data_IF_365493128804
#
_entry.id   IF_365493128804
#
_cell.length_a   1.000
_cell.length_b   1.000
_cell.length_c   1.000
_cell.angle_alpha   90.00
_cell.angle_beta   90.00
_cell.angle_gamma   90.00
#
_symmetry.space_group_name_H-M   'P 1'
#
loop_
_entity.id
_entity.type
_entity.pdbx_description
1 polymer ?
#
# COMPACT_ATOMS: atom_id res chain seq x y z
N UNK A 1 1.16 -4.12 -21.62
CA UNK A 1 0.35 -3.57 -20.66
C UNK A 1 -0.31 -4.63 -20.17
N UNK A 2 -0.81 -4.35 -18.62
CA UNK A 2 -1.80 -5.58 -18.00
C UNK A 2 -2.92 -5.33 -18.64
N UNK A 3 -3.71 -6.35 -19.40
CA UNK A 3 -5.45 -6.01 -19.74
C UNK A 3 -6.44 -6.72 -18.29
N UNK A 4 -6.69 -5.26 -17.56
CA UNK A 4 -7.41 -5.55 -16.78
C UNK A 4 -9.22 -5.40 -17.30
N UNK A 5 -9.81 -6.22 -16.09
CA UNK A 5 -11.38 -5.82 -16.32
C UNK A 5 -11.64 -4.39 -16.38
N UNK A 6 -13.13 -4.17 -16.86
CA UNK A 6 -13.08 -2.53 -16.46
C UNK A 6 -13.26 -2.28 -15.16
N UNK A 7 -14.02 -2.93 -14.46
CA UNK A 7 -14.17 -2.62 -13.45
C UNK A 7 -12.73 -2.49 -12.35
N UNK A 8 -12.10 -3.10 -12.66
CA UNK A 8 -10.64 -2.83 -11.73
C UNK A 8 -10.01 -1.95 -12.67
N UNK A 9 -9.97 -1.34 -13.59
CA UNK A 9 -9.82 -0.30 -14.06
C UNK A 9 -10.38 1.15 -13.09
N UNK A 10 -11.97 1.29 -13.48
CA UNK A 10 -12.49 1.73 -12.62
C UNK A 10 -12.01 1.98 -11.23
N UNK A 11 -12.08 1.30 -10.11
CA UNK A 11 -11.32 1.12 -9.08
C UNK A 11 -9.93 2.18 -9.25
N UNK A 12 -9.23 1.21 -9.94
CA UNK A 12 -7.30 1.75 -9.93
C UNK A 12 -7.51 3.84 -10.95
N UNK A 13 -8.02 3.87 -11.60
CA UNK A 13 -8.36 5.30 -12.17
C UNK A 13 -8.18 6.19 -11.46
N UNK A 14 -8.88 6.98 -10.18
CA UNK A 14 -8.59 7.59 -9.49
C UNK A 14 -7.40 7.72 -8.66
N UNK A 15 -6.21 6.38 -8.75
CA UNK A 15 -4.90 6.64 -8.05
C UNK A 15 -4.61 7.60 -9.37
N UNK A 16 -4.56 7.05 -10.14
CA UNK A 16 -3.67 7.92 -11.21
C UNK A 16 -3.08 9.14 -11.37
N UNK A 17 -3.98 10.23 -10.70
CA UNK A 17 -3.56 11.30 -10.34
C UNK A 17 -2.48 11.49 -9.17
N UNK A 18 -2.11 10.15 -8.46
CA UNK A 18 -1.38 10.57 -7.50
C UNK A 18 0.06 10.00 -7.98
N UNK A 19 0.64 9.50 -9.52
CA UNK A 19 1.50 9.16 -9.85
C UNK A 19 1.19 10.02 -11.54
N UNK A 20 3.11 9.37 -11.49
CA UNK A 20 3.45 10.59 -13.25
C UNK A 20 3.05 9.10 -13.63
N UNK A 21 2.54 9.61 -15.07
CA UNK A 21 2.29 8.67 -16.34
C UNK A 21 3.23 7.83 -16.72
N UNK A 22 4.50 7.92 -16.40
CA UNK A 22 5.51 6.72 -17.05
C UNK A 22 5.62 5.78 -15.80
N UNK A 23 5.29 5.94 -14.15
CA UNK A 23 5.13 5.02 -13.74
C UNK A 23 3.76 4.48 -13.47
N UNK A 24 3.01 4.94 -13.68
CA UNK A 24 1.45 4.87 -13.49
C UNK A 24 1.41 3.26 -13.52
N UNK A 25 1.50 2.57 -15.18
CA UNK A 25 1.28 1.27 -15.77
C UNK A 25 2.34 0.38 -14.69
N UNK A 26 3.46 0.68 -13.90
CA UNK A 26 4.16 -0.13 -13.06
C UNK A 26 3.37 -0.22 -11.78
N UNK A 27 2.94 1.15 -11.24
CA UNK A 27 2.04 0.95 -10.15
C UNK A 27 0.96 0.17 -10.15
N UNK A 28 0.35 -0.08 -11.36
CA UNK A 28 -0.96 -0.80 -11.23
C UNK A 28 -0.23 -2.15 -11.04
N UNK A 29 0.72 -2.54 -12.22
CA UNK A 29 1.08 -4.05 -12.16
C UNK A 29 1.77 -4.59 -10.70
N UNK A 30 2.42 -3.66 -9.87
CA UNK A 30 2.90 -3.71 -8.41
C UNK A 30 1.41 -3.53 -7.14
N UNK A 31 0.77 -2.92 -7.88
CA UNK A 31 -0.71 -2.78 -7.04
C UNK A 31 -1.41 -4.58 -7.23
N UNK A 32 -2.25 -5.14 -8.31
CA UNK A 32 -2.14 -6.00 -8.91
C UNK A 32 -1.86 -7.31 -8.17
N UNK A 33 -0.13 -7.37 -8.43
CA UNK A 33 0.32 -8.32 -8.01
C UNK A 33 0.68 -8.06 -6.65
N UNK A 34 0.62 -7.45 -5.86
CA UNK A 34 0.53 -7.24 -4.16
C UNK A 34 -0.73 -7.96 -3.80
N UNK A 35 -2.03 -7.50 -4.47
CA UNK A 35 -3.08 -8.35 -4.00
C UNK A 35 -3.00 -9.82 -4.24
N UNK A 36 -2.55 -10.57 -5.36
CA UNK A 36 -2.56 -11.86 -5.66
C UNK A 36 -1.14 -12.29 -5.43
N UNK A 37 -0.34 -11.53 -4.18
CA UNK A 37 0.83 -12.14 -3.59
C UNK A 37 0.06 -12.53 -1.97
N UNK A 38 0.16 -13.88 -1.79
CA UNK A 38 -0.25 -14.81 -0.83
C UNK A 38 0.71 -14.61 0.50
N UNK A 39 1.87 -14.37 0.52
CA UNK A 39 2.51 -13.93 1.63
C UNK A 39 3.54 -12.51 1.98
N UNK A 40 4.30 -12.83 0.92
CA UNK A 40 5.53 -11.88 0.74
C UNK A 40 5.27 -10.66 -0.34
N UNK A 41 4.95 -9.36 -0.07
CA UNK A 41 4.47 -8.42 -0.86
C UNK A 41 5.73 -7.81 -1.04
N UNK A 42 6.69 -8.69 -1.66
CA UNK A 42 8.20 -7.51 -2.05
C UNK A 42 7.98 -7.82 -3.68
N UNK A 43 8.36 -6.71 -4.18
CA UNK A 43 9.08 -6.71 -5.42
C UNK A 43 9.07 -7.35 -6.36
N UNK A 44 10.06 -8.23 -5.65
CA UNK A 44 10.28 -9.63 -6.29
C UNK A 44 9.24 -10.63 -6.32
N UNK A 45 8.95 -11.06 -5.10
CA UNK A 45 7.19 -11.72 -5.26
C UNK A 45 6.28 -11.51 -6.09
N UNK A 46 6.31 -10.27 -6.18
CA UNK A 46 4.66 -9.76 -7.23
C UNK A 46 5.61 -9.66 -8.35
N UNK A 47 6.69 -9.37 -8.93
CA UNK A 47 7.38 -9.75 -10.54
C UNK A 47 6.92 -10.79 -11.12
N UNK A 48 7.21 -12.27 -10.11
CA UNK A 48 7.47 -13.31 -10.05
C UNK A 48 5.82 -13.87 -9.99
N UNK A 49 5.63 -13.27 -9.65
CA UNK A 49 3.85 -13.82 -9.63
C UNK A 49 3.36 -13.30 -11.14
N UNK A 50 3.42 -12.05 -11.33
CA UNK A 50 3.47 -11.65 -12.50
C UNK A 50 3.91 -12.18 -14.17
N UNK A 51 4.82 -12.54 -13.69
CA UNK A 51 5.48 -13.64 -14.90
C UNK A 51 6.47 -12.97 -15.60
N UNK A 52 7.46 -11.94 -14.52
CA UNK A 52 8.27 -11.18 -14.71
C UNK A 52 9.57 -10.91 -14.47
N UNK A 53 9.93 -12.16 -13.59
CA UNK A 53 10.81 -12.99 -12.59
C UNK A 53 12.15 -12.59 -13.46
N UNK A 54 11.75 -12.78 -15.24
CA UNK A 54 13.09 -12.17 -16.23
C UNK A 54 13.18 -11.48 -17.07
N UNK A 55 12.87 -10.30 -16.31
CA UNK A 55 12.15 -8.88 -17.20
C UNK A 55 13.88 -8.21 -17.18
N UNK A 56 14.57 -7.99 -17.75
CA UNK A 56 15.65 -7.40 -18.46
C UNK A 56 15.83 -5.87 -17.37
N UNK A 57 14.20 -5.03 -17.06
CA UNK A 57 14.26 -3.80 -16.71
C UNK A 57 13.57 -4.00 -15.36
N UNK A 58 13.94 -5.33 -14.46
CA UNK A 58 13.44 -5.37 -13.11
C UNK A 58 13.92 -4.21 -12.35
N UNK A 59 15.12 -3.24 -12.63
CA UNK A 59 15.31 -2.20 -11.41
C UNK A 59 13.75 -1.21 -11.81
N UNK A 60 13.63 -1.51 -12.61
CA UNK A 60 12.28 -0.28 -12.90
C UNK A 60 11.54 -0.14 -11.95
N UNK A 61 10.57 -1.25 -11.83
CA UNK A 61 9.80 -1.86 -10.01
C UNK A 61 9.97 -1.51 -9.22
N UNK A 62 11.45 -1.27 -9.26
CA UNK A 62 11.85 -1.07 -7.36
C UNK A 62 12.12 0.68 -7.66
N UNK A 63 12.49 1.57 -8.78
CA UNK A 63 12.26 2.74 -8.34
C UNK A 63 10.99 3.03 -8.43
N UNK A 64 9.86 2.72 -8.48
CA UNK A 64 9.04 2.79 -8.06
C UNK A 64 8.56 3.56 -6.48
N UNK A 65 9.28 2.29 -6.04
CA UNK A 65 8.83 3.25 -4.36
C UNK A 65 10.21 3.91 -3.75
N UNK A 66 11.51 3.58 -4.33
CA UNK A 66 12.23 3.89 -3.86
C UNK A 66 12.96 5.88 -4.67
N UNK A 67 12.27 5.67 -5.46
CA UNK A 67 12.78 7.00 -6.63
C UNK A 67 11.53 7.78 -6.74
N UNK A 68 10.52 6.99 -7.22
CA UNK A 68 9.53 8.11 -7.86
C UNK A 68 8.93 8.68 -6.68
N UNK A 69 8.45 10.29 -7.50
CA UNK A 69 7.88 10.91 -6.33
C UNK A 69 6.26 11.10 -6.48
N UNK A 70 5.90 10.71 -5.44
CA UNK A 70 4.68 10.43 -4.77
C UNK A 70 4.25 10.34 -3.60
N UNK A 71 2.84 10.59 -3.12
CA UNK A 71 2.62 10.82 -1.80
C UNK A 71 1.98 9.47 -1.38
N UNK A 72 2.23 8.80 -0.18
CA UNK A 72 1.43 7.78 0.24
C UNK A 72 0.26 8.48 0.91
N UNK A 73 0.56 9.47 1.45
CA UNK A 73 -0.65 10.02 1.95
C UNK A 73 -2.06 10.50 1.18
N UNK A 74 -1.45 11.31 -0.39
CA UNK A 74 -2.53 11.54 -1.43
C UNK A 74 -3.25 10.09 -1.73
N UNK A 75 -2.47 8.82 -1.64
CA UNK A 75 -3.23 7.79 -2.09
C UNK A 75 -4.18 7.22 -1.18
N UNK A 76 -3.59 7.58 0.24
CA UNK A 76 -4.50 7.15 1.90
C UNK A 76 -5.75 7.97 1.35
N UNK A 77 -6.23 9.26 1.13
CA UNK A 77 -6.79 9.98 1.03
C UNK A 77 -7.97 9.85 -0.14
N UNK A 78 -7.91 9.17 -1.34
CA UNK A 78 -8.26 9.13 -2.71
C UNK A 78 -8.89 7.75 -1.91
N UNK A 79 -8.13 6.47 -1.55
CA UNK A 79 -8.66 5.88 -1.33
C UNK A 79 -10.18 5.65 0.11
N UNK A 80 -9.99 6.91 0.72
CA UNK A 80 -10.78 7.13 1.92
C UNK A 80 -12.08 7.54 1.45
N UNK A 81 -11.85 8.22 0.36
CA UNK A 81 -13.02 9.09 -0.30
C UNK A 81 -13.99 8.05 -1.59
N UNK A 82 -12.99 7.00 -2.23
CA UNK A 82 -13.78 5.75 -2.83
C UNK A 82 -14.48 4.95 -1.61
N UNK A 83 -13.77 5.14 -0.21
CA UNK A 83 -14.61 3.85 0.66
C UNK A 83 -15.56 4.82 1.28
N UNK A 84 -15.91 6.06 0.96
CA UNK A 84 -17.13 6.53 2.00
C UNK A 84 -18.17 6.90 0.45
N UNK A 85 -17.35 7.19 -0.99
CA UNK A 85 -18.94 7.10 -1.64
C UNK A 85 -19.26 5.56 -1.65
N UNK A 86 -18.77 4.24 -2.06
CA UNK A 86 -19.29 3.06 -2.07
C UNK A 86 -20.28 2.61 -0.76
N UNK A 87 -19.81 2.65 0.68
CA UNK A 87 -20.04 2.36 1.87
C UNK A 87 -20.72 3.50 2.64
N UNK A 88 -20.97 4.52 2.43
CA UNK A 88 -21.82 5.58 3.13
C UNK A 88 -22.81 5.91 2.39
N UNK A 89 -24.37 5.80 2.94
CA UNK A 89 -25.77 5.84 3.21
C UNK A 89 -25.76 7.44 2.95
N UNK A 90 -26.47 8.21 2.19
CA UNK A 90 -26.49 9.80 2.75
C UNK A 90 -27.55 9.64 3.88
N UNK A 91 -27.40 10.61 5.14
CA UNK A 91 -28.55 10.17 6.27
C UNK A 91 -28.04 9.13 7.28
N UNK A 92 -26.81 8.15 7.02
CA UNK A 92 -26.57 7.64 8.40
C UNK A 92 -25.51 7.98 9.12
N UNK A 93 -25.15 7.91 9.90
CA UNK A 93 -23.76 7.75 10.95
C UNK A 93 -22.68 6.87 10.80
N UNK A 94 -21.10 7.69 10.25
CA UNK A 94 -20.04 7.26 9.57
C UNK A 94 -19.45 7.31 11.57
N UNK A 95 -19.18 5.33 11.72
CA UNK A 95 -18.71 4.95 12.71
C UNK A 95 -17.50 5.09 12.39
N UNK A 96 -16.28 5.42 13.05
CA UNK A 96 -14.67 5.26 12.65
C UNK A 96 -14.24 4.34 14.00
N UNK A 97 -13.86 3.30 13.58
CA UNK A 97 -12.68 2.80 14.74
C UNK A 97 -11.48 3.01 14.56
N UNK A 98 -11.32 3.27 15.64
CA UNK A 98 -10.05 3.83 15.75
C UNK A 98 -9.03 2.41 16.55
N UNK A 99 -7.89 2.18 15.53
CA UNK A 99 -6.89 1.27 16.42
C UNK A 99 -5.23 1.32 16.11
N UNK A 100 -4.30 1.31 16.61
CA UNK A 100 -3.09 1.75 16.92
C UNK A 100 -2.69 1.11 16.43
N UNK A 101 -1.94 0.48 15.22
CA UNK A 101 -0.65 -0.43 14.65
C UNK A 101 0.33 0.07 14.93
N UNK A 102 1.11 -0.45 16.03
CA UNK A 102 2.63 -0.44 15.79
C UNK A 102 3.57 -0.81 14.85
N UNK A 103 4.28 -0.30 13.85
CA UNK A 103 5.69 -0.21 12.97
C UNK A 103 6.12 -0.72 13.61
N UNK A 104 6.27 -2.35 13.74
CA UNK A 104 6.98 -2.97 14.50
C UNK A 104 9.04 -3.03 13.68
N UNK A 105 9.14 -2.81 12.39
CA UNK A 105 10.10 -2.53 11.36
C UNK A 105 11.02 -1.86 12.39
N UNK A 106 12.40 -2.00 12.04
CA UNK A 106 13.47 -1.41 12.18
C UNK A 106 14.50 -1.07 10.78
N UNK A 107 14.72 0.16 11.11
CA UNK A 107 15.80 0.39 9.71
C UNK A 107 16.42 1.97 10.12
N UNK A 108 17.65 2.41 9.43
CA UNK A 108 17.99 3.76 9.47
C UNK A 108 17.40 4.85 9.00
N UNK A 109 16.13 4.30 8.21
CA UNK A 109 15.04 5.55 7.66
C UNK A 109 14.02 5.66 8.20
N UNK A 110 13.87 4.57 9.74
CA UNK A 110 13.33 4.68 10.20
C UNK A 110 13.27 5.38 11.74
N UNK A 111 12.64 7.30 11.38
CA UNK A 111 12.84 7.92 12.46
C UNK A 111 12.30 7.78 13.82
N UNK A 112 11.05 7.83 13.76
CA UNK A 112 9.64 8.11 14.99
C UNK A 112 9.61 5.95 14.58
N UNK A 113 9.80 5.28 15.68
CA UNK A 113 9.12 3.69 15.82
C UNK A 113 8.33 4.23 17.41
N UNK A 114 7.32 4.09 17.39
CA UNK A 114 6.32 3.79 18.47
C UNK A 114 6.75 2.43 19.38
N UNK A 115 7.54 3.08 20.42
CA UNK A 115 7.76 2.39 21.40
C UNK A 115 6.58 2.44 22.15
N UNK A 116 6.17 0.69 22.16
CA UNK A 116 5.00 0.47 23.17
C UNK A 116 5.60 -0.20 24.35
N UNK A 117 5.32 0.90 25.28
CA UNK A 117 5.99 0.69 26.87
C UNK A 117 4.68 -0.25 27.23
N UNK A 118 5.33 -1.44 27.27
CA UNK A 118 4.41 -2.88 27.84
C UNK A 118 4.46 -2.53 29.60
N UNK A 119 3.74 -1.91 30.50
CA UNK A 119 3.64 -2.43 31.80
C UNK A 119 5.17 -2.63 32.57
N UNK A 120 5.17 -1.84 33.60
CA UNK A 120 6.01 -2.41 34.67
C UNK A 120 6.37 -3.48 34.86
N UNK A 121 7.74 -4.31 34.60
CA UNK A 121 7.77 -5.80 35.21
C UNK A 121 7.97 -5.06 36.70
N UNK A 122 6.56 -5.83 36.92
CA UNK A 122 6.89 -5.65 38.69
C UNK A 122 7.57 -6.96 39.14
N UNK A 123 9.28 -6.81 39.21
CA UNK A 123 10.51 -7.24 39.91
C UNK A 123 10.08 -7.71 40.99
N UNK A 124 8.81 -7.69 42.22
CA UNK A 124 8.42 -7.99 43.01
C UNK A 124 6.67 -8.42 42.86
N UNK A 125 6.61 -9.17 42.51
CA UNK A 125 5.19 -10.04 42.55
C UNK A 125 5.87 -11.25 44.06
N UNK A 126 5.77 -11.34 45.00
CA UNK A 126 5.84 -12.31 45.98
C UNK A 126 3.98 -11.94 46.95
#
# INVERSE_FOLDING_TARGET
MLTLPTDIIAVLLPFAQAFNYRIWDMAQLLAIGAILAPNQRTVTAILRIMGLKDDAQFQNYHRVLNRAKWSGLAVAKILLGLLVAAFLVIGMPLVIGADDTIERRKGKKIKEKGVFASRIECSNCM
#
